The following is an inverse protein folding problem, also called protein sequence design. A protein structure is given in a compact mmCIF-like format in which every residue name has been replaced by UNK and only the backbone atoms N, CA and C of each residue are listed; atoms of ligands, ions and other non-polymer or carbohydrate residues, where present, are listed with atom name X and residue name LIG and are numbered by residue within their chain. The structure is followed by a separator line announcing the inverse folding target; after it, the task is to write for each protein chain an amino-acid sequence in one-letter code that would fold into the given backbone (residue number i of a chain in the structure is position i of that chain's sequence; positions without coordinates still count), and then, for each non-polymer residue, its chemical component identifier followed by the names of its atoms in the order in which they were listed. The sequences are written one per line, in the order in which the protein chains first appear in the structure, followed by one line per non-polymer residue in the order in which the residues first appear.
data_IF_165187503678
#
_entry.id   IF_165187503678
#
_cell.length_a   1.000
_cell.length_b   1.000
_cell.length_c   1.000
_cell.angle_alpha   90.00
_cell.angle_beta   90.00
_cell.angle_gamma   90.00
#
_symmetry.space_group_name_H-M   'P 1'
#
loop_
_entity.id
_entity.type
_entity.pdbx_description
1 polymer ?
#
# COMPACT_ATOMS: atom_id res chain seq x y z
N UNK A 1 21.82 -7.29 18.74
CA UNK A 1 21.41 -6.77 18.50
C UNK A 1 20.03 -5.99 18.87
N UNK A 2 19.48 -5.81 19.21
CA UNK A 2 18.58 -5.62 19.80
C UNK A 2 19.09 -4.73 20.98
N UNK A 3 19.55 -5.71 21.76
CA UNK A 3 19.52 -5.18 22.92
C UNK A 3 20.22 -3.42 23.35
N UNK A 4 21.32 -2.83 22.76
CA UNK A 4 21.83 -1.96 22.74
C UNK A 4 21.39 -0.72 22.35
N UNK A 5 20.14 -1.58 21.27
CA UNK A 5 19.38 0.00 21.41
C UNK A 5 18.51 0.05 22.33
N UNK A 6 18.36 -0.67 23.00
CA UNK A 6 16.87 -0.25 23.82
C UNK A 6 17.65 0.08 25.37
N UNK A 7 19.17 0.32 25.46
CA UNK A 7 19.28 0.74 26.44
C UNK A 7 19.34 2.22 26.38
N UNK A 8 19.65 2.85 25.02
CA UNK A 8 19.79 4.32 24.82
C UNK A 8 18.14 5.01 24.55
N UNK A 9 17.49 4.30 23.85
CA UNK A 9 16.87 4.87 23.59
C UNK A 9 15.49 5.16 24.23
N UNK A 10 15.54 3.96 25.13
CA UNK A 10 13.62 3.80 25.75
C UNK A 10 13.27 5.04 26.61
N UNK A 11 13.66 6.13 26.43
CA UNK A 11 13.14 7.08 27.47
C UNK A 11 12.04 7.96 26.58
N UNK A 12 12.09 7.76 25.26
CA UNK A 12 11.57 8.32 24.54
C UNK A 12 10.82 7.97 23.34
N UNK A 13 11.24 6.62 23.36
CA UNK A 13 10.54 5.84 21.79
C UNK A 13 10.67 4.92 21.86
N UNK A 14 9.85 3.95 21.34
CA UNK A 14 10.69 2.41 20.92
C UNK A 14 10.79 2.01 19.34
N UNK A 15 11.91 1.57 19.10
CA UNK A 15 11.94 0.68 17.56
C UNK A 15 11.90 -0.85 17.43
N UNK A 16 11.79 -0.89 16.73
CA UNK A 16 11.48 -2.78 16.58
C UNK A 16 11.96 -2.87 14.76
N UNK A 17 11.95 -3.79 14.33
CA UNK A 17 12.79 -4.39 13.16
C UNK A 17 11.72 -5.86 13.30
N UNK A 18 11.34 -6.05 12.16
CA UNK A 18 10.74 -7.20 11.94
C UNK A 18 10.78 -7.54 10.07
N UNK A 19 10.70 -8.78 9.61
CA UNK A 19 10.32 -8.64 8.09
C UNK A 19 9.41 -8.81 7.88
N UNK A 20 8.92 -8.14 6.71
CA UNK A 20 7.73 -8.13 5.85
C UNK A 20 7.61 -7.96 4.40
N UNK A 21 6.58 -7.77 4.10
CA UNK A 21 6.38 -7.83 2.97
C UNK A 21 6.15 -6.40 2.31
N UNK A 22 6.18 -6.06 1.45
CA UNK A 22 6.54 -4.57 0.40
C UNK A 22 5.10 -5.39 -0.85
N UNK A 23 3.89 -4.66 -0.55
CA UNK A 23 2.82 -5.29 -1.84
C UNK A 23 2.64 -3.81 -2.42
N UNK A 24 2.89 -4.10 -3.71
CA UNK A 24 2.63 -2.83 -4.91
C UNK A 24 1.25 -3.52 -5.37
N UNK A 25 0.33 -2.46 -5.62
CA UNK A 25 -1.24 -3.03 -6.30
C UNK A 25 -0.74 -1.87 -7.32
N UNK A 26 -1.10 -2.49 -8.99
CA UNK A 26 -1.06 -1.28 -9.92
C UNK A 26 -2.82 -1.78 -10.39
N UNK A 27 -3.44 -0.62 -10.33
CA UNK A 27 -4.64 -0.71 -11.14
C UNK A 27 -4.98 0.39 -11.83
N UNK A 28 -5.70 1.02 -12.17
CA UNK A 28 -6.44 2.15 -13.38
C UNK A 28 -7.45 3.14 -12.18
N UNK A 29 -7.35 4.33 -12.42
CA UNK A 29 -7.83 5.48 -11.69
C UNK A 29 -9.35 5.30 -11.56
N UNK A 30 -10.13 4.95 -12.73
CA UNK A 30 -11.28 4.66 -13.11
C UNK A 30 -11.84 3.02 -13.16
N UNK A 31 -10.90 2.28 -12.49
CA UNK A 31 -11.49 0.79 -11.43
C UNK A 31 -12.97 1.57 -10.89
N UNK A 32 -13.98 0.58 -10.78
CA UNK A 32 -14.75 0.62 -9.48
C UNK A 32 -15.21 -1.05 -9.40
N UNK A 33 -15.44 -0.64 -8.31
CA UNK A 33 -15.97 -2.22 -7.39
C UNK A 33 -17.29 -1.72 -6.86
N UNK A 34 -18.78 -2.56 -6.67
CA UNK A 34 -19.47 -1.94 -6.36
C UNK A 34 -20.12 -0.34 -6.28
N UNK A 35 -19.61 0.56 -7.44
CA UNK A 35 -20.07 1.59 -7.54
C UNK A 35 -19.15 2.66 -6.82
N UNK A 36 -17.88 2.38 -6.59
CA UNK A 36 -16.99 2.93 -5.78
C UNK A 36 -15.89 2.70 -6.58
N UNK A 37 -14.73 4.49 -6.58
CA UNK A 37 -13.55 3.38 -7.13
C UNK A 37 -13.08 2.85 -6.12
N UNK A 38 -12.18 1.79 -7.21
CA UNK A 38 -11.21 0.34 -6.96
C UNK A 38 -10.56 1.05 -5.44
N UNK A 39 -9.90 1.98 -6.22
CA UNK A 39 -9.05 2.20 -4.84
C UNK A 39 -9.37 2.38 -3.90
N UNK A 40 -10.26 3.32 -3.58
CA UNK A 40 -10.54 3.47 -2.53
C UNK A 40 -11.23 2.67 -1.57
N UNK A 41 -11.68 1.41 -2.32
CA UNK A 41 -12.77 0.32 -1.78
C UNK A 41 -11.42 -0.35 -1.29
N UNK A 42 -10.00 -0.72 -1.58
CA UNK A 42 -9.09 -1.44 -1.58
C UNK A 42 -8.68 -1.07 -0.16
N UNK A 43 -7.91 0.21 0.03
CA UNK A 43 -7.72 1.24 1.32
C UNK A 43 -8.88 1.00 2.14
N UNK A 44 -9.80 0.92 2.05
CA UNK A 44 -10.82 0.89 3.24
C UNK A 44 -10.85 -0.30 3.58
N UNK A 45 -10.92 -1.01 2.77
CA UNK A 45 -11.33 -2.54 3.06
C UNK A 45 -9.75 -3.36 4.12
N UNK A 46 -8.32 -2.46 3.43
CA UNK A 46 -7.23 -2.92 4.01
C UNK A 46 -7.24 -1.78 5.83
N UNK A 47 -7.72 -0.59 5.84
CA UNK A 47 -7.95 -0.29 6.75
C UNK A 47 -8.95 -1.44 8.17
N UNK A 48 -9.50 -2.13 7.40
CA UNK A 48 -10.75 -2.14 8.09
C UNK A 48 -10.44 -3.86 8.46
N UNK A 49 -9.55 -4.42 7.95
CA UNK A 49 -8.77 -5.41 8.30
C UNK A 49 -7.61 -5.36 9.20
N UNK A 50 -7.15 -3.95 9.47
CA UNK A 50 -6.10 -3.89 10.42
C UNK A 50 -5.06 -4.09 9.82
N UNK A 51 -4.85 -3.54 8.70
CA UNK A 51 -3.06 -3.43 8.22
C UNK A 51 -2.89 -2.25 8.90
N UNK A 52 -1.25 -1.99 8.67
CA UNK A 52 -1.04 -0.86 9.21
C UNK A 52 -1.21 0.49 8.46
N UNK A 53 -0.68 0.10 7.55
CA UNK A 53 -0.90 1.41 6.77
C UNK A 53 -0.75 0.78 5.22
N UNK A 54 -1.06 2.15 4.34
CA UNK A 54 -1.64 2.33 2.89
C UNK A 54 -1.77 3.62 2.23
N UNK A 55 -0.83 3.57 1.42
CA UNK A 55 -0.74 4.75 0.61
C UNK A 55 -0.94 4.78 -1.34
N UNK A 56 -1.77 5.72 -1.55
CA UNK A 56 -2.39 5.84 -2.84
C UNK A 56 -1.13 6.40 -3.42
N UNK A 57 -0.78 6.18 -4.31
CA UNK A 57 0.29 7.25 -5.47
C UNK A 57 -1.04 7.27 -6.74
N UNK A 58 -0.63 8.89 -7.25
CA UNK A 58 -1.72 8.71 -8.87
C UNK A 58 -0.37 8.72 -9.32
N UNK A 59 -0.47 8.31 -10.71
CA UNK A 59 1.01 8.26 -11.80
C UNK A 59 0.50 9.61 -12.68
N UNK A 60 1.61 10.31 -13.43
CA UNK A 60 1.43 11.06 -13.83
C UNK A 60 1.34 10.98 -15.67
N UNK A 61 1.95 9.38 -16.02
CA UNK A 61 1.74 9.18 -17.25
C UNK A 61 2.04 7.50 -16.98
N UNK A 62 1.34 6.86 -17.94
CA UNK A 62 1.94 4.96 -17.43
C UNK A 62 1.11 4.79 -18.64
N UNK A 63 0.99 2.94 -18.64
CA UNK A 63 -0.03 2.25 -19.43
C UNK A 63 0.32 0.84 -18.92
N UNK A 64 -1.00 0.96 -18.82
CA UNK A 64 -1.11 -1.01 -18.97
C UNK A 64 -0.90 -1.82 -19.66
N UNK A 65 -1.22 -3.17 -19.46
CA UNK A 65 -1.52 -4.15 -20.28
C UNK A 65 -2.52 -4.03 -21.49
N UNK A 66 -3.57 -3.46 -21.14
CA UNK A 66 -4.56 -3.39 -22.16
C UNK A 66 -4.93 -2.28 -22.34
N UNK A 67 -4.21 -1.18 -22.14
CA UNK A 67 -4.41 0.75 -22.12
C UNK A 67 -3.70 1.11 -22.66
N UNK A 68 -3.90 2.16 -23.51
CA UNK A 68 -3.08 3.22 -23.66
C UNK A 68 -1.74 3.77 -23.37
N UNK A 69 -1.28 4.81 -23.68
CA UNK A 69 -0.61 5.95 -22.74
C UNK A 69 -1.76 6.52 -22.03
N UNK A 70 -1.35 6.91 -20.71
CA UNK A 70 -2.04 8.21 -20.13
C UNK A 70 -1.29 9.04 -19.16
N UNK A 71 -2.05 10.13 -19.79
CA UNK A 71 -0.44 11.14 -19.33
C UNK A 71 -1.66 12.61 -18.88
N UNK A 72 -1.45 13.13 -17.91
CA UNK A 72 -2.04 14.53 -17.54
C UNK A 72 -1.28 15.32 -18.33
N UNK A 73 -1.93 16.07 -19.39
CA UNK A 73 -1.77 17.69 -20.05
C UNK A 73 -2.09 18.81 -19.81
N UNK A 74 -1.38 19.92 -19.46
CA UNK A 74 -2.11 21.21 -19.22
C UNK A 74 -3.51 21.03 -20.73
N UNK A 75 -3.44 20.82 -21.55
CA UNK A 75 -4.32 20.61 -22.61
C UNK A 75 -5.59 19.65 -22.35
N UNK A 76 -5.13 18.35 -22.02
CA UNK A 76 -6.17 17.47 -21.85
C UNK A 76 -5.79 16.69 -20.49
N UNK A 77 -6.42 16.05 -19.26
CA UNK A 77 -6.39 16.18 -18.40
C UNK A 77 -7.19 14.35 -18.30
N UNK A 78 -6.39 13.46 -18.39
CA UNK A 78 -7.11 11.98 -18.06
C UNK A 78 -7.43 12.14 -16.68
N UNK A 79 -8.83 10.94 -16.86
CA UNK A 79 -9.34 11.12 -15.72
C UNK A 79 -9.12 9.35 -15.18
N UNK A 80 -8.17 8.80 -16.24
CA UNK A 80 -7.80 7.28 -16.05
C UNK A 80 -6.25 7.15 -15.93
N UNK A 81 -5.87 7.61 -14.78
CA UNK A 81 -4.21 7.72 -14.83
C UNK A 81 -3.90 6.29 -13.80
N UNK A 82 -2.75 6.07 -13.70
CA UNK A 82 -2.30 4.69 -12.98
C UNK A 82 -2.49 5.21 -11.99
N UNK A 83 -2.77 4.05 -10.49
CA UNK A 83 -2.95 3.74 -9.79
C UNK A 83 -1.90 3.06 -8.86
N UNK A 84 -1.00 3.42 -7.73
CA UNK A 84 -0.43 2.67 -7.42
C UNK A 84 -0.63 2.34 -5.58
N UNK A 85 -0.58 1.79 -5.21
CA UNK A 85 -1.37 1.14 -3.82
C UNK A 85 0.07 0.49 -3.09
N UNK A 86 0.97 1.40 -2.17
CA UNK A 86 2.17 0.27 -1.40
C UNK A 86 1.51 0.29 -0.22
N UNK A 87 1.89 -1.12 0.40
CA UNK A 87 1.25 -1.42 1.80
C UNK A 87 2.84 -2.45 1.65
N UNK A 88 2.72 -1.94 3.96
CA UNK A 88 3.79 -2.95 3.81
C UNK A 88 3.76 -3.22 5.73
N UNK A 89 3.24 -5.06 5.74
CA UNK A 89 2.90 -5.19 6.77
C UNK A 89 3.47 -6.84 6.99
N UNK A 90 3.67 -7.28 8.26
CA UNK A 90 4.08 -8.97 8.78
C UNK A 90 3.74 -9.94 7.48
N UNK A 91 4.09 -11.03 7.15
CA UNK A 91 3.61 -11.42 5.99
C UNK A 91 2.52 -12.31 6.27
N UNK A 92 1.88 -12.79 7.55
CA UNK A 92 0.54 -13.35 7.59
C UNK A 92 -0.67 -12.34 7.70
N UNK A 93 0.15 -11.03 7.58
CA UNK A 93 -1.09 -9.81 7.40
C UNK A 93 -1.47 -9.69 6.06
N UNK A 94 -0.08 -10.05 5.46
CA UNK A 94 -0.55 -10.14 3.68
C UNK A 94 -1.29 -11.15 3.48
N UNK A 95 -0.55 -12.17 3.44
CA UNK A 95 -1.04 -13.63 3.20
C UNK A 95 -2.94 -13.56 3.67
N UNK A 96 -2.91 -12.93 4.71
CA UNK A 96 -5.03 -12.73 5.05
C UNK A 96 -5.78 -12.31 4.28
N UNK A 97 -4.95 -11.01 3.61
CA UNK A 97 -6.12 -10.42 2.67
C UNK A 97 -5.88 -10.21 1.62
N UNK A 98 -4.68 -11.19 0.98
CA UNK A 98 -5.10 -11.43 -0.39
C UNK A 98 -6.16 -11.96 -1.21
N UNK A 99 -6.73 -13.04 -0.15
CA UNK A 99 -8.09 -13.53 -1.07
C UNK A 99 -9.13 -12.44 -1.04
N UNK A 100 -8.91 -11.10 -0.59
CA UNK A 100 -9.33 -10.18 -0.59
C UNK A 100 -9.21 -9.16 -1.47
N UNK A 101 -8.35 -9.18 -1.82
CA UNK A 101 -7.83 -8.14 -3.72
C UNK A 101 -7.80 -9.31 -4.49
N UNK A 102 -8.18 -10.75 -4.59
CA UNK A 102 -8.18 -11.56 -5.84
C UNK A 102 -9.85 -11.42 -5.92
N UNK A 103 -10.74 -11.02 -5.12
CA UNK A 103 -12.10 -10.69 -5.26
C UNK A 103 -12.47 -10.05 -6.12
N UNK A 104 -11.82 -8.45 -5.77
CA UNK A 104 -12.70 -7.35 -6.52
C UNK A 104 -11.18 -7.05 -7.48
N UNK A 105 -10.17 -7.01 -7.62
CA UNK A 105 -9.11 -6.82 -8.59
C UNK A 105 -9.13 -7.80 -9.61
N UNK A 106 -9.80 -6.93 -10.86
CA UNK A 106 -10.30 -8.05 -12.02
C UNK A 106 -8.73 -8.24 -13.00
N UNK A 107 -8.23 -6.80 -13.33
CA UNK A 107 -7.44 -6.09 -14.34
C UNK A 107 -6.58 -5.31 -13.38
N UNK A 108 -5.14 -6.02 -13.44
CA UNK A 108 -3.91 -5.45 -12.45
C UNK A 108 -2.86 -5.93 -12.05
N UNK A 109 -2.02 -5.77 -11.41
CA UNK A 109 -0.81 -6.42 -11.25
C UNK A 109 -0.37 -6.16 -9.45
N UNK A 110 0.19 -7.24 -9.00
CA UNK A 110 0.57 -7.26 -7.64
C UNK A 110 2.13 -7.73 -8.04
N UNK A 111 2.65 -7.12 -7.18
CA UNK A 111 3.91 -7.51 -6.65
C UNK A 111 4.07 -7.70 -5.24
N UNK A 112 5.75 -8.23 -4.83
CA UNK A 112 5.36 -8.78 -3.32
C UNK A 112 7.01 -8.79 -3.52
N UNK A 113 7.58 -8.04 -2.66
CA UNK A 113 8.90 -8.29 -2.45
C UNK A 113 9.21 -8.51 -0.80
N UNK A 114 10.21 -8.81 -0.13
CA UNK A 114 10.49 -9.03 1.25
C UNK A 114 11.21 -7.39 1.37
N UNK A 115 11.27 -6.87 2.78
CA UNK A 115 11.70 -6.19 3.42
C UNK A 115 11.56 -6.01 4.81
N UNK A 116 12.67 -5.09 4.81
CA UNK A 116 12.85 -4.90 6.65
C UNK A 116 12.45 -3.70 7.22
N UNK A 117 10.84 -3.70 8.39
CA UNK A 117 10.40 -2.85 9.02
C UNK A 117 11.63 -2.50 9.80
N UNK A 118 11.51 -1.15 9.96
CA UNK A 118 11.89 -0.63 11.15
C UNK A 118 11.19 0.45 11.58
N UNK A 119 10.55 0.53 12.82
CA UNK A 119 9.33 1.18 13.35
C UNK A 119 9.16 1.60 14.40
N UNK A 120 9.39 3.12 13.98
CA UNK A 120 9.67 4.02 15.63
C UNK A 120 7.87 4.36 16.15
N UNK A 121 8.12 4.09 17.42
CA UNK A 121 6.97 5.12 17.55
C UNK A 121 7.79 5.94 19.24
N UNK A 122 6.90 6.76 19.35
CA UNK A 122 6.98 7.65 20.45
C UNK A 122 5.53 6.78 21.42
N UNK A 123 6.44 6.90 23.06
CA UNK A 123 5.39 6.43 23.84
C UNK A 123 5.13 7.92 25.30
N UNK A 124 5.73 8.68 24.14
CA UNK A 124 5.07 9.89 25.21
C UNK A 124 3.94 10.31 25.51
N UNK A 125 3.08 9.89 24.51
CA UNK A 125 1.53 10.45 24.92
C UNK A 125 0.93 9.39 25.12
N UNK A 126 1.14 7.81 25.63
CA UNK A 126 0.62 6.65 26.21
C UNK A 126 0.15 6.73 27.23
#
# INVERSE_FOLDING_TARGET
MKTERARGCEENYMKSESTAILLRIFIGESDHYKGKPLYMYIVEMLKAEGIAGATVFRGIAGFGKHSRIHTTSILRLSTDMPILIEVSDLEENIERIRPKLDEVINQGLITEEKVKIVFYDSDKNK
#
